data_IF_739964874111
#
_entry.id   IF_739964874111
#
_cell.length_a   1.000
_cell.length_b   1.000
_cell.length_c   1.000
_cell.angle_alpha   90.00
_cell.angle_beta   90.00
_cell.angle_gamma   90.00
#
_symmetry.space_group_name_H-M   'P 1'
#
loop_
_entity.id
_entity.type
_entity.pdbx_description
1 polymer ?
#
# COMPACT_ATOMS: atom_id res chain seq x y z
N UNK A 1 0.37 9.96 4.72
CA UNK A 1 0.47 11.20 5.40
C UNK A 1 0.37 12.44 4.60
N UNK A 2 0.85 12.50 3.28
CA UNK A 2 2.13 13.27 2.56
C UNK A 2 0.14 13.97 1.73
N UNK A 3 0.13 12.79 1.29
CA UNK A 3 -1.10 13.10 0.05
C UNK A 3 -2.41 13.59 0.93
N UNK A 4 -2.66 12.86 2.02
CA UNK A 4 -3.64 13.42 3.00
C UNK A 4 -3.68 15.03 3.00
N UNK A 5 -2.37 15.31 3.84
CA UNK A 5 -2.04 16.79 4.43
C UNK A 5 -1.81 17.38 3.11
N UNK A 6 -2.40 17.27 1.81
CA UNK A 6 -1.88 18.64 0.71
C UNK A 6 -2.83 18.23 -0.37
N UNK A 7 -3.70 17.08 -0.25
CA UNK A 7 -4.40 17.05 -1.10
C UNK A 7 -5.68 18.61 -1.24
N UNK A 8 -5.85 18.67 -1.92
CA UNK A 8 -6.61 19.93 -1.98
C UNK A 8 -7.79 20.05 -3.49
N UNK A 9 -8.78 21.18 -3.44
CA UNK A 9 -9.98 20.96 -4.32
C UNK A 9 -10.97 20.57 -3.85
N UNK A 10 -12.07 20.34 -4.87
CA UNK A 10 -13.39 20.11 -4.71
C UNK A 10 -13.53 18.36 -4.24
N UNK A 11 -12.31 17.72 -4.24
CA UNK A 11 -12.24 16.24 -4.31
C UNK A 11 -11.85 15.56 -2.96
N UNK A 12 -10.76 17.12 -1.91
CA UNK A 12 -10.31 17.05 -0.78
C UNK A 12 -10.71 16.00 0.57
N UNK A 13 -12.41 16.27 0.34
CA UNK A 13 -12.92 15.45 1.77
C UNK A 13 -12.70 14.06 1.51
N UNK A 14 -12.91 12.85 0.35
CA UNK A 14 -13.49 11.76 0.15
C UNK A 14 -11.79 11.29 0.28
N UNK A 15 -11.20 12.23 -0.88
CA UNK A 15 -10.03 11.49 -0.87
C UNK A 15 -8.56 11.63 0.63
N UNK A 16 -9.25 12.92 1.36
CA UNK A 16 -8.56 12.74 2.13
C UNK A 16 -8.48 11.59 3.20
N UNK A 17 -9.71 11.33 3.79
CA UNK A 17 -10.29 9.71 4.16
C UNK A 17 -9.69 8.61 3.73
N UNK A 18 -10.08 8.86 2.67
CA UNK A 18 -9.26 7.55 1.67
C UNK A 18 -7.78 7.77 1.92
N UNK A 19 -6.84 8.46 1.91
CA UNK A 19 -5.65 8.56 2.26
C UNK A 19 -5.62 8.38 3.78
N UNK A 20 -6.14 8.89 4.56
CA UNK A 20 -5.98 8.10 5.70
C UNK A 20 -5.96 7.42 6.62
N UNK A 21 -7.39 6.46 5.98
CA UNK A 21 -7.65 4.67 6.52
C UNK A 21 -6.50 4.05 5.64
N UNK A 22 -5.82 4.05 4.55
CA UNK A 22 -4.44 3.67 4.40
C UNK A 22 -3.21 3.12 5.39
N UNK A 23 -3.04 4.21 6.19
CA UNK A 23 -2.11 4.89 6.96
C UNK A 23 -2.61 3.30 7.61
N UNK A 24 -3.46 3.23 8.41
CA UNK A 24 -3.72 2.52 9.06
C UNK A 24 -3.44 1.23 9.31
N UNK A 25 -4.09 0.61 8.04
CA UNK A 25 -3.40 -1.01 7.26
C UNK A 25 -1.94 -1.33 7.01
N UNK A 26 -1.55 0.29 6.19
CA UNK A 26 0.01 0.10 6.02
C UNK A 26 1.06 0.03 7.65
N UNK A 27 0.30 0.49 8.27
CA UNK A 27 0.93 0.35 9.54
C UNK A 27 1.18 -1.30 9.90
N UNK A 28 -0.06 -1.74 9.90
CA UNK A 28 -0.10 -3.00 10.18
C UNK A 28 0.81 -3.95 9.77
N UNK A 29 0.65 -3.88 8.52
CA UNK A 29 1.44 -4.59 7.28
C UNK A 29 3.11 -4.36 7.69
N UNK A 30 3.44 -2.76 7.94
CA UNK A 30 4.79 -2.73 8.46
C UNK A 30 5.66 -3.28 9.61
N UNK A 31 4.38 -3.66 10.78
CA UNK A 31 4.87 -4.11 11.69
C UNK A 31 5.17 -5.44 12.03
N UNK A 32 3.73 -6.07 10.81
CA UNK A 32 3.55 -7.60 10.36
C UNK A 32 4.99 -7.89 10.02
N UNK A 33 5.39 -7.28 9.19
CA UNK A 33 6.80 -7.72 7.97
C UNK A 33 7.92 -7.44 9.03
N UNK A 34 7.83 -6.55 9.94
CA UNK A 34 8.92 -5.92 10.95
C UNK A 34 9.23 -6.71 11.88
N UNK A 35 8.23 -7.45 12.62
CA UNK A 35 8.28 -8.71 13.78
C UNK A 35 8.49 -9.99 12.95
N UNK A 36 8.31 -10.13 11.43
CA UNK A 36 8.29 -11.88 11.24
C UNK A 36 10.02 -11.60 10.20
N UNK A 37 10.59 -10.28 9.96
CA UNK A 37 11.97 -10.44 9.38
C UNK A 37 12.79 -10.79 11.25
N UNK A 38 12.65 -9.92 11.87
CA UNK A 38 13.05 -10.75 13.39
C UNK A 38 12.88 -11.32 13.67
N UNK A 39 11.75 -12.21 13.29
CA UNK A 39 11.77 -13.90 14.32
C UNK A 39 12.36 -14.21 13.38
N UNK A 40 12.92 -14.47 11.89
CA UNK A 40 13.72 -14.98 11.37
C UNK A 40 15.18 -14.56 11.39
N UNK A 41 15.44 -13.90 12.33
CA UNK A 41 16.76 -13.50 13.15
C UNK A 41 17.13 -12.28 12.06
N UNK A 42 16.59 -11.19 11.02
CA UNK A 42 17.27 -10.47 10.62
C UNK A 42 17.08 -8.92 10.79
N UNK A 43 17.26 -7.82 10.79
CA UNK A 43 16.83 -6.61 10.98
C UNK A 43 16.12 -6.31 10.16
N UNK A 44 14.87 -5.30 10.70
CA UNK A 44 13.82 -4.66 9.69
C UNK A 44 14.24 -3.46 9.40
N UNK A 45 14.11 -2.88 8.15
CA UNK A 45 15.02 -1.22 8.20
C UNK A 45 13.75 -0.69 8.76
N UNK A 46 14.54 0.75 8.97
CA UNK A 46 13.64 1.82 9.94
C UNK A 46 13.29 3.04 8.63
N UNK A 47 13.44 2.93 7.29
CA UNK A 47 13.53 3.75 6.47
C UNK A 47 12.20 3.72 5.55
N UNK A 48 11.29 4.33 5.45
CA UNK A 48 10.48 4.18 4.39
C UNK A 48 10.80 4.24 3.34
N UNK A 49 9.97 3.91 2.08
CA UNK A 49 9.90 4.28 0.91
C UNK A 49 9.51 5.62 0.88
N UNK A 50 10.15 6.49 -0.19
CA UNK A 50 10.05 8.03 -0.77
C UNK A 50 8.44 7.74 -1.49
N UNK A 51 7.94 8.83 -0.49
CA UNK A 51 6.36 8.95 -1.54
C UNK A 51 6.96 10.41 -2.62
N UNK A 52 6.13 10.04 -3.84
CA UNK A 52 6.63 10.82 -5.05
C UNK A 52 5.81 12.08 -4.41
N UNK A 53 6.22 13.46 -4.94
CA UNK A 53 5.50 14.85 -5.18
C UNK A 53 4.43 14.36 -6.14
N UNK A 54 3.32 14.86 -5.62
CA UNK A 54 2.23 15.13 -6.52
C UNK A 54 1.52 16.29 -6.63
N UNK A 55 0.80 17.20 -7.29
CA UNK A 55 0.13 18.68 -7.25
C UNK A 55 -1.21 18.13 -7.54
N UNK A 56 -1.78 17.29 -7.86
CA UNK A 56 -2.91 17.01 -8.07
C UNK A 56 -3.56 15.93 -7.73
N UNK A 57 -5.46 16.06 -7.37
CA UNK A 57 -5.60 14.84 -6.60
C UNK A 57 -5.47 13.44 -7.60
N UNK A 58 -5.72 13.41 -8.56
CA UNK A 58 -5.48 12.81 -9.75
C UNK A 58 -3.89 12.09 -9.75
N UNK A 59 -3.05 13.03 -9.75
CA UNK A 59 -1.59 12.62 -9.86
C UNK A 59 -1.34 11.63 -8.89
N UNK A 60 -1.83 12.41 -7.40
CA UNK A 60 -2.12 11.68 -6.09
C UNK A 60 -2.15 9.92 -6.09
N UNK A 61 -3.59 10.11 -6.81
CA UNK A 61 -4.11 8.54 -6.63
C UNK A 61 -3.29 7.46 -8.10
N UNK A 62 -2.98 8.73 -8.68
CA UNK A 62 -1.49 7.76 -9.71
C UNK A 62 -0.52 7.24 -8.98
N UNK A 63 -0.08 7.87 -8.19
CA UNK A 63 0.99 7.55 -7.61
C UNK A 63 0.63 6.36 -7.04
N UNK A 64 -0.55 6.68 -5.70
CA UNK A 64 -0.82 5.53 -5.26
C UNK A 64 -1.14 3.94 -6.16
N UNK A 65 -1.64 3.85 -7.19
CA UNK A 65 -2.19 2.82 -7.84
C UNK A 65 -1.25 2.22 -8.86
N UNK A 66 0.14 2.86 -8.73
CA UNK A 66 1.85 2.23 -9.04
C UNK A 66 2.00 1.67 -8.28
N UNK A 67 2.25 2.18 -6.39
CA UNK A 67 2.93 1.47 -5.64
C UNK A 67 2.10 0.72 -5.27
N UNK A 68 0.23 0.52 -5.30
CA UNK A 68 0.00 -0.48 -5.13
C UNK A 68 0.02 -2.03 -6.13
N UNK A 69 0.51 -1.68 -7.14
CA UNK A 69 0.79 -2.95 -7.95
C UNK A 69 2.15 -3.22 -7.64
N UNK A 70 3.47 -2.15 -7.55
CA UNK A 70 4.21 -2.90 -6.94
C UNK A 70 4.35 -3.85 -5.61
N UNK A 71 3.51 -3.14 -5.07
CA UNK A 71 3.26 -3.87 -3.67
C UNK A 71 3.06 -5.43 -3.55
N UNK A 72 2.24 -5.25 -4.36
CA UNK A 72 1.34 -6.66 -4.66
C UNK A 72 2.29 -7.33 -5.31
N UNK A 73 2.86 -7.04 -6.44
CA UNK A 73 3.94 -7.70 -7.11
C UNK A 73 5.41 -8.33 -6.24
N UNK A 74 5.17 -7.47 -4.89
CA UNK A 74 6.65 -7.79 -4.23
C UNK A 74 5.87 -9.17 -3.02
N UNK A 75 4.71 -8.34 -2.89
CA UNK A 75 3.96 -9.71 -1.53
C UNK A 75 3.97 -11.11 -2.92
N UNK A 76 3.68 -11.19 -3.90
CA UNK A 76 3.34 -12.09 -4.22
C UNK A 76 4.22 -13.16 -4.74
N UNK A 77 5.84 -12.15 -4.54
CA UNK A 77 7.56 -12.86 -4.65
C UNK A 77 7.61 -13.86 -3.38
N UNK A 78 7.39 -12.69 -2.21
CA UNK A 78 7.51 -13.25 -1.30
C UNK A 78 6.52 -14.36 -0.46
N UNK A 79 5.59 -14.58 -1.30
CA UNK A 79 4.25 -15.61 -0.60
C UNK A 79 4.98 -16.83 -1.39
N UNK A 80 5.51 -16.87 -2.36
CA UNK A 80 6.11 -18.01 -3.31
C UNK A 80 7.26 -18.15 -2.58
N UNK A 81 8.25 -17.34 -2.32
CA UNK A 81 9.09 -17.57 -1.49
C UNK A 81 8.90 -18.57 -0.35
N UNK A 82 7.94 -17.56 0.44
CA UNK A 82 7.75 -18.84 1.84
C UNK A 82 7.43 -19.97 1.32
N UNK A 83 6.42 -20.32 0.59
CA UNK A 83 5.96 -21.70 0.25
C UNK A 83 7.35 -22.74 0.09
N UNK A 84 8.12 -22.10 -1.09
CA UNK A 84 8.94 -22.32 -1.44
C UNK A 84 9.77 -23.15 0.06
N UNK A 85 10.41 -22.53 0.94
CA UNK A 85 10.92 -22.43 1.68
C UNK A 85 10.31 -23.71 2.75
N UNK A 86 9.10 -23.68 2.58
CA UNK A 86 7.80 -24.47 3.97
C UNK A 86 7.44 -23.97 4.77
N UNK A 87 7.28 -22.33 4.76
CA UNK A 87 7.07 -21.91 6.01
C UNK A 87 5.16 -20.85 5.32
N UNK A 88 4.35 -22.15 5.31
CA UNK A 88 3.18 -21.79 5.01
C UNK A 88 2.29 -20.88 5.77
N UNK A 89 2.40 -20.93 6.67
CA UNK A 89 2.03 -19.79 7.75
C UNK A 89 2.43 -17.74 7.03
N UNK A 90 3.64 -17.93 7.43
CA UNK A 90 3.54 -17.02 6.15
C UNK A 90 2.95 -16.75 4.71
N UNK A 91 2.88 -17.55 4.20
CA UNK A 91 2.40 -17.65 2.66
C UNK A 91 0.94 -17.22 2.93
N UNK A 92 0.17 -17.85 3.73
CA UNK A 92 -1.15 -17.55 4.67
C UNK A 92 -1.33 -16.24 4.73
N UNK A 93 -0.58 -15.69 5.77
CA UNK A 93 -0.30 -14.28 6.03
C UNK A 93 -0.38 -13.03 5.10
N UNK A 94 0.84 -13.40 4.01
CA UNK A 94 1.31 -12.89 2.48
C UNK A 94 -0.02 -13.01 1.59
N UNK A 95 -0.57 -13.60 1.82
CA UNK A 95 -1.91 -13.93 0.97
C UNK A 95 -3.01 -12.68 1.11
N UNK A 96 -3.21 -12.69 2.88
CA UNK A 96 -3.94 -11.81 3.32
C UNK A 96 -3.89 -10.32 3.13
N UNK A 97 -2.48 -9.80 3.17
CA UNK A 97 -1.87 -8.36 2.76
C UNK A 97 -2.42 -8.56 1.54
N UNK A 98 -1.64 -9.48 0.34
CA UNK A 98 -1.95 -8.93 -1.27
C UNK A 98 -3.57 -9.14 -1.69
N UNK A 99 -4.98 -9.63 -0.50
CA UNK A 99 -5.97 -9.34 -0.82
C UNK A 99 -6.28 -7.98 -0.29
N UNK A 100 -5.91 -7.60 0.64
CA UNK A 100 -6.11 -5.70 1.08
C UNK A 100 -5.44 -5.17 0.42
N UNK A 101 -3.97 -4.86 -0.35
CA UNK A 101 -3.33 -4.11 -1.44
C UNK A 101 -4.02 -4.43 -2.96
N UNK A 102 -4.91 -5.35 -2.76
CA UNK A 102 -5.59 -5.36 -4.18
C UNK A 102 -6.78 -5.02 -4.57
N UNK A 103 -7.99 -5.31 -3.04
CA UNK A 103 -8.43 -4.42 -2.57
C UNK A 103 -8.34 -2.34 -2.47
N UNK A 104 -7.55 -1.89 -2.23
CA UNK A 104 -6.36 -1.00 -1.97
C UNK A 104 -6.58 -0.40 -3.74
N UNK A 105 -6.07 -1.07 -4.50
CA UNK A 105 -5.69 -1.14 -5.75
C UNK A 105 -7.12 -0.63 -6.74
N UNK A 106 -7.51 -1.80 -6.58
CA UNK A 106 -9.01 -1.56 -7.20
C UNK A 106 -10.17 -0.28 -7.03
N UNK A 107 -9.93 0.12 -5.46
CA UNK A 107 -11.00 1.68 -5.04
C UNK A 107 -10.20 2.70 -5.93
N UNK A 108 -8.71 2.63 -5.65
CA UNK A 108 -8.05 3.83 -6.77
C UNK A 108 -8.42 3.61 -8.22
N UNK A 109 -8.43 2.36 -8.87
CA UNK A 109 -9.00 2.39 -10.05
C UNK A 109 -10.22 3.07 -10.27
N UNK A 110 -11.19 2.64 -9.35
CA UNK A 110 -12.42 3.47 -9.60
C UNK A 110 -12.60 5.08 -9.33
N UNK A 111 -11.67 5.37 -7.78
CA UNK A 111 -11.43 6.84 -8.38
C UNK A 111 -11.27 7.64 -9.56
N UNK A 112 -9.98 6.92 -10.48
CA UNK A 112 -9.58 7.30 -11.24
C UNK A 112 -10.43 6.88 -12.42
N UNK A 113 -11.64 6.56 -12.81
CA UNK A 113 -12.57 6.44 -13.75
C UNK A 113 -13.04 7.24 -13.73
N UNK A 114 -13.30 8.27 -12.66
CA UNK A 114 -14.17 9.21 -12.37
C UNK A 114 -13.98 10.16 -13.85
N UNK A 115 -14.65 11.13 -14.13
CA UNK A 115 -14.35 12.47 -14.68
C UNK A 115 -13.71 13.42 -13.76
N UNK A 116 -12.24 13.40 -14.38
CA UNK A 116 -11.68 15.00 -13.53
C UNK A 116 -11.85 15.91 -14.52
N UNK A 117 -12.38 17.22 -13.60
CA UNK A 117 -12.12 18.55 -14.04
C UNK A 117 -10.69 19.20 -13.36
N UNK A 118 -9.75 19.31 -14.40
CA UNK A 118 -8.78 20.50 -14.22
C UNK A 118 -9.12 21.73 -13.30
#
# INVERSE_FOLDING_TARGET
>A
MTYAATVSGIHRGELKEFFLAEIQDELRHAQFLADKIAALGGKPTTQPAPVPEAATPRAMLEAVLQAEKETIARYVERMKQAEAFGDYGLANDLQEIISEETRHKEETEKLLKGTWQE
#
